data_IF_901286408174
#
_entry.id   IF_901286408174
#
_cell.length_a   1.000
_cell.length_b   1.000
_cell.length_c   1.000
_cell.angle_alpha   90.00
_cell.angle_beta   90.00
_cell.angle_gamma   90.00
#
_symmetry.space_group_name_H-M   'P 1'
#
loop_
_entity.id
_entity.type
_entity.pdbx_description
1 polymer ?
#
# COMPACT_ATOMS: atom_id res chain seq x y z
N UNK A 1 -16.41 -3.38 -12.18
CA UNK A 1 -15.61 -3.80 -13.37
C UNK A 1 -15.84 -4.74 -14.15
N UNK A 2 -16.02 -5.59 -13.40
CA UNK A 2 -15.40 -7.43 -14.03
C UNK A 2 -16.72 -7.25 -15.11
N UNK A 3 -18.02 -7.15 -14.17
CA UNK A 3 -19.65 -7.48 -14.57
C UNK A 3 -19.75 -6.78 -15.66
N UNK A 4 -19.68 -5.23 -15.83
CA UNK A 4 -19.72 -4.28 -16.48
C UNK A 4 -19.14 -4.51 -18.08
N UNK A 5 -17.85 -5.11 -17.82
CA UNK A 5 -17.43 -5.02 -18.84
C UNK A 5 -17.65 -6.75 -19.27
N UNK A 6 -18.18 -7.23 -19.15
CA UNK A 6 -18.66 -8.56 -19.39
C UNK A 6 -19.61 -8.41 -19.95
N UNK A 7 -21.00 -7.24 -19.44
CA UNK A 7 -21.87 -7.04 -20.06
C UNK A 7 -22.33 -5.83 -20.93
N UNK A 8 -21.25 -4.94 -21.09
CA UNK A 8 -21.26 -3.92 -22.05
C UNK A 8 -20.21 -4.20 -23.39
N UNK A 9 -19.43 -5.28 -22.59
CA UNK A 9 -18.06 -5.72 -24.00
C UNK A 9 -17.76 -4.81 -24.69
N UNK A 10 -16.95 -3.26 -23.79
CA UNK A 10 -16.04 -2.24 -24.78
C UNK A 10 -15.03 -3.17 -24.58
N UNK A 11 -14.20 -2.56 -25.59
CA UNK A 11 -13.24 -3.29 -26.05
C UNK A 11 -11.94 -2.42 -24.88
N UNK A 12 -12.08 -1.60 -24.02
CA UNK A 12 -11.21 -1.58 -22.73
C UNK A 12 -12.43 -0.42 -22.03
N UNK A 13 -12.06 -0.85 -20.65
CA UNK A 13 -12.66 -0.64 -19.84
C UNK A 13 -11.78 -0.47 -18.53
N UNK A 14 -11.60 1.45 -18.27
CA UNK A 14 -10.54 1.99 -17.55
C UNK A 14 -10.79 2.87 -16.75
N UNK A 15 -9.55 2.35 -15.05
CA UNK A 15 -10.38 3.25 -13.88
C UNK A 15 -9.97 4.54 -14.12
N UNK A 16 -10.77 5.25 -13.48
CA UNK A 16 -10.47 6.74 -13.36
C UNK A 16 -10.45 7.03 -11.65
N UNK A 17 -10.47 8.09 -11.27
CA UNK A 17 -10.25 8.89 -9.84
C UNK A 17 -9.92 10.13 -10.06
N UNK A 18 -10.68 11.15 -9.29
CA UNK A 18 -10.37 12.49 -8.85
C UNK A 18 -8.79 12.70 -8.34
N UNK A 19 -8.09 13.79 -8.77
CA UNK A 19 -6.37 13.70 -8.15
C UNK A 19 -6.22 15.09 -7.62
N UNK A 20 -5.68 15.94 -6.50
CA UNK A 20 -5.53 17.35 -6.42
C UNK A 20 -4.46 17.73 -7.38
N UNK A 21 -3.35 16.67 -7.88
CA UNK A 21 -2.39 17.06 -8.98
C UNK A 21 -2.20 15.89 -10.18
N UNK A 22 -2.96 15.95 -11.19
CA UNK A 22 -2.96 15.28 -12.04
C UNK A 22 -1.73 15.08 -12.81
N UNK A 23 -0.76 15.92 -12.75
CA UNK A 23 0.20 16.12 -13.45
C UNK A 23 1.10 14.75 -13.42
N UNK A 24 1.37 14.21 -12.40
CA UNK A 24 2.21 13.23 -11.60
C UNK A 24 1.20 11.62 -12.07
N UNK A 25 0.49 11.58 -13.58
CA UNK A 25 -0.36 10.42 -13.51
C UNK A 25 -1.04 10.56 -15.36
N UNK A 26 -1.55 9.38 -15.96
CA UNK A 26 -2.24 9.20 -16.68
C UNK A 26 -3.50 10.18 -16.54
N UNK A 27 -3.86 11.24 -17.44
CA UNK A 27 -5.24 11.69 -17.29
C UNK A 27 -5.95 11.74 -18.62
N UNK A 28 -7.33 11.55 -18.21
CA UNK A 28 -8.41 11.52 -19.19
C UNK A 28 -9.47 12.64 -19.06
N UNK A 29 -9.68 13.10 -20.34
CA UNK A 29 -10.71 13.62 -21.06
C UNK A 29 -11.91 12.54 -20.95
N UNK A 30 -12.90 13.42 -20.29
CA UNK A 30 -14.09 13.03 -20.73
C UNK A 30 -14.87 13.76 -21.84
N UNK A 31 -15.94 13.53 -22.17
CA UNK A 31 -16.99 13.92 -23.68
C UNK A 31 -18.05 13.45 -23.40
N UNK A 32 -19.40 13.86 -22.76
CA UNK A 32 -20.58 13.26 -22.69
C UNK A 32 -20.43 11.80 -22.11
N UNK A 33 -19.70 11.18 -21.15
CA UNK A 33 -19.32 10.00 -20.05
C UNK A 33 -18.39 9.21 -21.40
N UNK A 34 -17.57 9.68 -22.00
CA UNK A 34 -16.87 8.76 -23.38
C UNK A 34 -15.61 9.47 -22.88
N UNK A 35 -14.55 8.45 -23.09
CA UNK A 35 -13.22 8.80 -23.31
C UNK A 35 -12.78 9.47 -24.23
N UNK A 36 -12.31 10.86 -24.87
CA UNK A 36 -11.77 11.84 -25.51
C UNK A 36 -10.30 11.97 -25.97
N UNK A 37 -9.71 11.49 -24.33
CA UNK A 37 -8.32 11.80 -24.75
C UNK A 37 -7.88 11.11 -23.91
N UNK A 38 -6.00 10.80 -23.65
CA UNK A 38 -5.19 10.32 -22.83
C UNK A 38 -4.51 11.05 -23.14
N UNK A 39 -3.44 11.52 -22.02
CA UNK A 39 -2.09 12.05 -21.63
C UNK A 39 -1.48 11.24 -20.89
N UNK A 40 -0.24 11.22 -20.88
CA UNK A 40 0.69 10.12 -19.74
C UNK A 40 1.26 12.01 -19.35
N UNK A 41 1.17 12.25 -17.87
CA UNK A 41 1.75 12.99 -16.93
C UNK A 41 1.62 14.41 -18.07
N UNK A 42 0.58 14.82 -18.43
CA UNK A 42 0.80 16.62 -18.92
C UNK A 42 1.49 17.29 -18.14
N UNK A 43 2.19 18.23 -18.88
CA UNK A 43 2.56 19.48 -18.22
C UNK A 43 1.34 20.27 -17.84
N UNK A 44 0.28 20.64 -18.55
CA UNK A 44 -1.24 21.47 -18.40
C UNK A 44 -2.10 20.54 -18.59
N UNK A 45 -2.31 19.99 -17.49
CA UNK A 45 -3.99 18.61 -17.51
C UNK A 45 -5.04 19.46 -18.31
N UNK A 46 -5.69 18.48 -19.01
CA UNK A 46 -6.92 18.80 -19.35
C UNK A 46 -8.28 18.89 -18.31
N UNK A 47 -7.51 17.54 -17.54
CA UNK A 47 -8.89 17.11 -16.43
C UNK A 47 -8.00 17.03 -14.92
N UNK A 48 -8.76 16.78 -14.12
CA UNK A 48 -8.42 16.23 -13.25
C UNK A 48 -8.81 14.80 -12.94
N UNK A 49 -9.13 13.88 -14.07
CA UNK A 49 -9.39 12.67 -13.61
C UNK A 49 -8.09 11.80 -14.09
N UNK A 50 -7.43 11.32 -13.14
CA UNK A 50 -6.53 10.24 -13.24
C UNK A 50 -6.55 8.81 -13.53
N UNK A 51 -5.77 8.16 -14.32
CA UNK A 51 -5.27 6.73 -14.27
C UNK A 51 -4.97 5.62 -13.08
N UNK A 52 -5.80 5.01 -12.63
CA UNK A 52 -5.56 4.33 -11.46
C UNK A 52 -4.72 3.33 -11.60
N UNK A 53 -4.27 2.67 -13.13
CA UNK A 53 -3.36 1.58 -13.16
C UNK A 53 -4.30 0.02 -13.02
N UNK A 54 -5.70 0.38 -13.15
CA UNK A 54 -6.69 -0.84 -13.33
C UNK A 54 -7.27 -0.67 -14.68
N UNK A 55 -7.08 -1.79 -15.82
CA UNK A 55 -7.67 -1.77 -17.02
C UNK A 55 -8.49 -3.32 -17.23
N UNK A 56 -9.18 -3.37 -18.17
CA UNK A 56 -9.31 -4.71 -18.60
C UNK A 56 -9.96 -4.06 -20.11
N UNK A 57 -9.16 -5.31 -20.85
CA UNK A 57 -8.89 -5.19 -22.25
C UNK A 57 -9.29 -6.39 -23.07
N UNK A 58 -10.00 -6.16 -24.59
CA UNK A 58 -9.92 -6.94 -25.16
C UNK A 58 -9.16 -7.24 -25.99
N UNK A 59 -8.45 -8.22 -27.08
CA UNK A 59 -7.36 -8.56 -27.92
C UNK A 59 -6.75 -7.20 -28.90
N UNK A 60 -7.94 -6.36 -28.58
CA UNK A 60 -6.95 -5.07 -29.97
C UNK A 60 -6.24 -4.65 -29.02
N UNK A 61 -6.13 -4.40 -27.30
CA UNK A 61 -4.75 -4.19 -27.15
C UNK A 61 -3.67 -4.40 -27.47
N UNK A 62 -3.70 -5.53 -28.03
CA UNK A 62 -2.18 -5.91 -28.81
C UNK A 62 -1.87 -5.02 -29.76
N UNK A 63 -2.97 -4.70 -30.98
CA UNK A 63 -2.81 -3.92 -31.86
C UNK A 63 -2.57 -2.70 -31.43
N UNK A 64 -2.46 -1.96 -30.36
CA UNK A 64 -2.47 -0.69 -29.90
C UNK A 64 -1.22 -0.71 -29.15
N UNK A 65 -0.34 -1.89 -28.80
CA UNK A 65 0.60 -2.03 -28.31
C UNK A 65 1.91 -2.23 -29.01
N UNK A 66 1.26 -2.67 -30.49
CA UNK A 66 2.19 -2.83 -31.70
C UNK A 66 2.59 -1.51 -32.56
N UNK A 67 1.42 -0.76 -32.38
CA UNK A 67 1.85 0.62 -33.10
C UNK A 67 2.18 1.44 -32.37
N UNK A 68 2.26 1.62 -30.98
CA UNK A 68 2.46 2.78 -30.09
C UNK A 68 4.11 2.89 -30.55
N UNK A 69 5.00 4.12 -30.08
CA UNK A 69 6.28 4.19 -30.06
C UNK A 69 6.73 4.93 -28.38
N UNK A 70 7.70 4.61 -28.27
CA UNK A 70 8.05 5.14 -26.86
C UNK A 70 7.86 6.79 -27.07
N UNK A 71 7.41 7.24 -25.77
CA UNK A 71 6.82 8.42 -25.30
C UNK A 71 8.31 9.12 -25.41
N UNK A 72 8.02 10.50 -25.13
CA UNK A 72 9.53 11.11 -24.44
C UNK A 72 10.28 10.70 -23.47
N UNK A 73 9.76 9.51 -22.94
CA UNK A 73 10.36 9.08 -21.57
C UNK A 73 11.12 8.10 -21.89
N UNK A 74 11.01 7.99 -22.93
CA UNK A 74 12.05 6.77 -23.66
C UNK A 74 11.10 5.01 -22.63
N UNK A 75 9.40 5.38 -22.55
CA UNK A 75 8.71 4.16 -22.22
C UNK A 75 7.52 4.16 -22.93
N UNK A 76 7.11 2.74 -22.94
CA UNK A 76 5.90 2.29 -24.11
C UNK A 76 4.78 3.10 -22.98
N UNK A 77 3.88 3.60 -23.21
CA UNK A 77 2.86 4.04 -22.06
C UNK A 77 1.38 3.63 -22.44
N UNK A 78 1.02 2.92 -21.43
CA UNK A 78 -0.14 2.67 -21.40
C UNK A 78 -1.57 3.68 -22.31
N UNK A 79 -1.40 4.73 -21.75
CA UNK A 79 -2.46 6.05 -22.03
C UNK A 79 -2.56 5.92 -23.62
N UNK A 80 -0.71 5.85 -23.78
CA UNK A 80 -0.73 6.28 -25.42
C UNK A 80 -1.41 4.56 -26.30
N UNK A 81 -1.36 3.53 -25.86
CA UNK A 81 -2.03 2.17 -26.66
C UNK A 81 -3.68 2.42 -25.86
N UNK A 82 -4.26 3.19 -25.07
CA UNK A 82 -5.65 3.64 -24.69
C UNK A 82 -5.70 4.60 -25.48
N UNK A 83 -5.02 5.46 -26.33
CA UNK A 83 -5.31 6.74 -27.05
C UNK A 83 -5.46 6.27 -28.54
N UNK A 84 -4.32 4.88 -28.79
CA UNK A 84 -4.63 4.91 -30.57
C UNK A 84 -5.72 4.05 -29.90
N UNK A 85 -6.70 3.27 -29.19
CA UNK A 85 -8.15 2.41 -29.36
C UNK A 85 -8.81 3.58 -29.60
N UNK A 86 -8.97 4.93 -28.67
CA UNK A 86 -9.82 6.08 -29.04
C UNK A 86 -9.94 5.99 -30.54
N UNK A 87 -9.17 6.92 -30.91
CA UNK A 87 -8.35 7.54 -32.12
C UNK A 87 -8.73 6.46 -33.12
N UNK A 88 -8.59 4.90 -33.34
CA UNK A 88 -9.36 3.78 -34.53
C UNK A 88 -10.83 3.55 -33.99
N UNK A 89 -11.27 4.14 -33.22
CA UNK A 89 -13.13 4.55 -33.04
C UNK A 89 -13.57 2.77 -32.16
N UNK A 90 -12.07 2.32 -31.22
CA UNK A 90 -12.98 1.42 -30.61
C UNK A 90 -13.46 1.81 -29.00
N UNK A 91 -14.45 1.23 -28.50
CA UNK A 91 -15.17 1.32 -27.72
C UNK A 91 -14.47 1.77 -25.95
N UNK A 92 -13.82 2.50 -25.81
CA UNK A 92 -13.49 3.04 -24.43
C UNK A 92 -14.15 3.40 -23.38
N UNK A 93 -14.40 2.38 -21.94
CA UNK A 93 -15.63 3.03 -20.91
C UNK A 93 -14.76 3.36 -19.84
N UNK A 94 -14.98 4.95 -19.47
CA UNK A 94 -14.76 5.03 -17.97
C UNK A 94 -15.39 4.49 -16.90
N UNK A 95 -14.82 3.90 -15.91
CA UNK A 95 -14.99 3.71 -14.68
C UNK A 95 -14.72 4.37 -13.75
N UNK A 96 -15.67 5.49 -13.05
CA UNK A 96 -14.94 6.20 -11.87
C UNK A 96 -14.85 5.47 -10.51
N UNK A 97 -13.98 5.73 -9.43
CA UNK A 97 -13.79 4.62 -8.36
C UNK A 97 -14.68 5.93 -7.46
N UNK A 98 -15.54 4.84 -6.54
CA UNK A 98 -16.35 5.18 -5.93
C UNK A 98 -15.72 5.16 -4.51
N UNK A 99 -15.36 6.30 -3.68
CA UNK A 99 -14.29 5.93 -2.27
C UNK A 99 -13.42 6.49 -2.29
N UNK A 100 -12.47 6.03 -1.16
CA UNK A 100 -10.61 6.72 -1.39
C UNK A 100 -10.05 6.13 -2.76
N UNK A 101 -8.80 5.93 -2.99
CA UNK A 101 -8.14 5.99 -3.83
C UNK A 101 -6.87 6.45 -3.29
N UNK A 102 -5.82 5.39 -3.32
CA UNK A 102 -4.45 5.86 -3.19
C UNK A 102 -3.19 5.29 -3.55
N UNK A 103 -2.77 6.12 -4.21
CA UNK A 103 -1.32 5.53 -5.28
C UNK A 103 -0.01 5.03 -4.15
N UNK A 104 0.26 4.04 -3.93
CA UNK A 104 1.53 3.13 -3.16
C UNK A 104 2.74 3.30 -3.72
N UNK A 105 2.77 4.82 -4.67
CA UNK A 105 4.56 4.47 -5.20
C UNK A 105 5.59 4.64 -3.97
N UNK A 106 5.24 5.16 -2.89
CA UNK A 106 6.72 5.83 -2.10
C UNK A 106 5.83 5.09 -0.57
N UNK A 107 7.39 4.33 0.19
CA UNK A 107 7.01 3.93 1.52
C UNK A 107 5.95 5.00 2.69
N UNK A 108 5.96 6.31 2.41
CA UNK A 108 5.33 7.16 2.98
C UNK A 108 3.38 6.96 2.69
N UNK A 109 3.19 6.69 1.56
CA UNK A 109 1.99 6.42 0.66
C UNK A 109 1.80 5.03 1.20
N UNK A 110 2.47 3.97 1.26
CA UNK A 110 1.87 2.49 2.27
C UNK A 110 1.34 2.71 3.50
N UNK A 111 2.16 3.50 4.25
CA UNK A 111 1.90 3.74 5.60
C UNK A 111 0.40 4.40 6.01
N UNK A 112 0.31 5.98 4.87
CA UNK A 112 -0.88 6.38 5.30
C UNK A 112 -1.76 5.34 4.20
N UNK A 113 -1.94 4.34 3.52
CA UNK A 113 -2.64 3.38 3.07
C UNK A 113 -2.57 2.32 4.74
N UNK A 114 -2.33 1.88 4.84
CA UNK A 114 -2.24 1.33 5.99
C UNK A 114 -3.15 1.97 6.96
N UNK A 115 -2.65 3.46 7.61
CA UNK A 115 -3.60 4.28 8.15
C UNK A 115 -4.80 4.12 8.06
N UNK A 116 -5.76 4.91 6.68
CA UNK A 116 -7.00 4.72 6.21
C UNK A 116 -7.59 3.11 6.45
N UNK A 117 -6.67 2.04 6.09
CA UNK A 117 -7.44 0.72 6.12
C UNK A 117 -7.55 0.26 7.65
N UNK A 118 -6.86 1.15 8.34
CA UNK A 118 -6.90 0.55 10.08
C UNK A 118 -7.94 1.50 10.44
N UNK A 119 -8.19 2.68 10.18
CA UNK A 119 -9.36 3.26 10.40
C UNK A 119 -10.78 2.49 10.29
N UNK A 120 -10.66 2.18 9.64
CA UNK A 120 -12.46 1.11 9.08
C UNK A 120 -12.17 -0.36 9.97
N UNK A 121 -11.40 -0.72 10.92
CA UNK A 121 -11.56 -2.15 11.05
C UNK A 121 -12.68 -2.13 12.56
N UNK A 122 -12.97 -3.36 12.89
CA UNK A 122 -13.61 -3.76 14.22
C UNK A 122 -12.76 -4.24 14.72
N UNK A 123 -12.46 -4.02 15.98
CA UNK A 123 -12.04 -4.43 17.04
C UNK A 123 -12.26 -6.17 17.63
N UNK A 124 -11.15 -7.04 17.26
CA UNK A 124 -11.33 -8.80 17.25
C UNK A 124 -10.66 -9.38 17.99
N UNK A 125 -10.73 -10.02 19.07
CA UNK A 125 -9.71 -10.81 20.12
C UNK A 125 -9.87 -12.53 19.94
N UNK A 126 -9.02 -13.11 18.92
CA UNK A 126 -8.81 -14.55 19.07
C UNK A 126 -8.01 -15.03 19.55
N UNK A 127 -6.87 -14.67 19.79
CA UNK A 127 -5.45 -15.01 20.50
C UNK A 127 -5.39 -14.61 22.33
N UNK A 128 -4.55 -15.57 22.98
CA UNK A 128 -4.62 -15.23 24.42
C UNK A 128 -3.67 -13.90 24.75
N UNK A 129 -4.98 -13.33 25.49
CA UNK A 129 -4.15 -11.87 26.04
C UNK A 129 -4.29 -12.43 27.68
N UNK A 130 -2.78 -12.21 28.41
CA UNK A 130 -2.98 -12.07 29.68
C UNK A 130 -3.31 -11.33 30.59
N UNK A 131 -3.54 -11.34 31.89
CA UNK A 131 -4.09 -10.47 33.02
C UNK A 131 -3.40 -8.90 32.57
N UNK A 132 -2.04 -8.96 33.05
CA UNK A 132 -0.79 -7.58 33.08
C UNK A 132 -1.06 -7.11 31.80
N UNK A 133 -1.39 -7.38 30.48
CA UNK A 133 -1.56 -6.46 29.32
C UNK A 133 -2.97 -6.13 28.92
N UNK A 134 -2.85 -4.76 28.37
CA UNK A 134 -3.80 -3.82 28.01
C UNK A 134 -4.18 -3.77 26.57
N UNK A 135 -5.49 -3.75 26.34
CA UNK A 135 -5.94 -4.23 25.21
C UNK A 135 -7.14 -2.16 24.59
N UNK A 136 -6.85 -1.00 24.22
CA UNK A 136 -7.23 -0.17 24.52
C UNK A 136 -7.49 0.05 22.98
N UNK A 137 -8.77 1.00 22.39
CA UNK A 137 -9.09 0.94 20.91
C UNK A 137 -9.26 -0.18 19.81
N UNK A 138 -9.78 -0.32 19.00
CA UNK A 138 -10.21 -0.60 17.72
C UNK A 138 -8.77 -1.95 17.58
N UNK A 139 -8.37 -2.81 17.88
CA UNK A 139 -7.36 -4.17 17.55
C UNK A 139 -8.17 -5.31 17.54
N UNK A 140 -7.56 -5.80 16.26
CA UNK A 140 -7.59 -7.12 15.83
C UNK A 140 -6.36 -8.16 16.62
N UNK A 141 -6.74 -9.16 17.10
CA UNK A 141 -5.86 -9.94 17.65
C UNK A 141 -6.29 -10.92 16.90
N UNK A 142 -5.41 -11.78 16.04
CA UNK A 142 -6.16 -13.17 15.57
C UNK A 142 -5.77 -14.23 16.21
N UNK A 143 -5.98 -15.50 15.41
CA UNK A 143 -5.78 -16.41 16.43
C UNK A 143 -4.24 -17.07 16.33
N UNK A 144 -4.10 -17.44 17.14
CA UNK A 144 -2.68 -18.08 17.69
C UNK A 144 -1.39 -17.39 18.47
N UNK A 145 -2.06 -15.64 18.32
CA UNK A 145 -1.54 -14.70 18.91
C UNK A 145 -1.42 -14.87 20.27
N UNK A 146 -0.13 -14.79 20.98
CA UNK A 146 0.35 -14.22 22.28
C UNK A 146 0.58 -12.96 23.20
N UNK A 147 -0.33 -12.37 23.46
CA UNK A 147 0.01 -11.07 24.14
C UNK A 147 0.63 -11.50 26.45
N UNK A 148 1.48 -10.86 26.51
CA UNK A 148 2.19 -10.94 27.60
C UNK A 148 2.71 -9.59 27.92
N UNK A 149 1.89 -9.06 29.23
CA UNK A 149 3.07 -7.88 29.72
C UNK A 149 2.86 -6.89 29.20
N UNK A 150 1.84 -6.53 28.25
CA UNK A 150 1.88 -5.73 27.01
C UNK A 150 0.67 -4.45 27.07
N UNK A 151 0.75 -3.88 26.20
CA UNK A 151 -0.03 -2.72 25.93
C UNK A 151 -0.11 -2.32 24.56
N UNK A 152 -1.36 -2.38 24.19
CA UNK A 152 -2.18 -2.50 22.78
C UNK A 152 -3.22 -1.55 22.64
N UNK A 153 -2.46 -0.09 21.66
CA UNK A 153 -3.69 1.04 21.76
C UNK A 153 -3.97 0.83 20.08
N UNK A 154 -5.10 0.25 19.76
CA UNK A 154 -5.82 0.27 18.55
C UNK A 154 -5.83 2.22 17.74
N UNK A 155 -6.21 2.30 16.24
CA UNK A 155 -6.44 1.28 15.74
C UNK A 155 -4.79 0.03 15.73
N UNK A 156 -4.86 -1.26 15.55
CA UNK A 156 -3.88 -1.90 15.20
C UNK A 156 -4.61 -3.50 14.82
N UNK A 157 -3.49 -4.26 14.06
CA UNK A 157 -3.80 -5.47 13.46
C UNK A 157 -3.07 -6.27 13.63
N UNK A 158 -2.46 -7.25 14.98
CA UNK A 158 -1.72 -8.42 15.10
C UNK A 158 -1.97 -9.40 14.41
N UNK A 159 -1.79 -9.88 13.46
CA UNK A 159 -1.46 -11.22 12.49
C UNK A 159 -1.58 -12.61 13.26
N UNK A 160 -1.78 -14.21 12.53
CA UNK A 160 -1.97 -15.28 13.36
C UNK A 160 0.07 -15.57 13.99
N UNK A 161 -0.41 -16.54 14.93
CA UNK A 161 1.10 -17.16 15.51
C UNK A 161 1.90 -15.96 16.10
N UNK A 162 1.83 -14.72 16.16
CA UNK A 162 2.31 -13.71 16.66
C UNK A 162 2.40 -13.35 18.04
N UNK A 163 3.91 -13.17 18.97
CA UNK A 163 4.51 -12.98 20.12
C UNK A 163 4.46 -11.75 20.07
N UNK A 164 3.94 -10.75 21.40
CA UNK A 164 4.07 -9.72 21.81
C UNK A 164 3.77 -9.73 23.34
N UNK A 165 5.51 -9.77 24.03
CA UNK A 165 6.34 -9.91 25.30
C UNK A 165 6.61 -8.36 25.75
N UNK A 166 6.00 -8.06 26.65
CA UNK A 166 6.89 -6.78 27.86
C UNK A 166 6.97 -5.38 26.80
N UNK A 167 5.84 -5.24 25.66
CA UNK A 167 6.02 -4.58 24.72
C UNK A 167 5.03 -3.52 24.78
N UNK A 168 4.95 -2.34 23.95
CA UNK A 168 4.06 -1.14 23.54
C UNK A 168 3.78 -1.39 21.84
N UNK A 169 2.34 -1.17 22.07
CA UNK A 169 2.11 -1.49 20.20
C UNK A 169 0.77 -0.56 20.18
N UNK A 170 1.76 0.73 19.24
CA UNK A 170 0.51 1.97 19.06
C UNK A 170 -0.40 1.89 18.05
N UNK A 171 -1.22 3.14 17.45
CA UNK A 171 -2.08 3.18 16.96
C UNK A 171 -1.63 3.24 15.78
N UNK A 172 -1.95 2.67 14.70
CA UNK A 172 -1.84 2.57 12.94
C UNK A 172 -0.68 2.03 12.66
N UNK A 173 -0.49 0.40 13.70
CA UNK A 173 0.34 -0.59 13.46
C UNK A 173 0.18 -1.56 13.00
N UNK A 174 0.77 -2.31 11.61
CA UNK A 174 -0.10 -3.80 11.27
C UNK A 174 1.33 -4.29 11.68
N UNK A 175 1.24 -5.78 12.56
CA UNK A 175 2.12 -6.82 12.97
C UNK A 175 1.52 -7.69 11.79
N UNK A 176 2.32 -8.40 10.67
CA UNK A 176 1.74 -9.95 10.13
C UNK A 176 1.96 -10.78 11.12
N UNK A 177 1.83 -12.27 10.28
CA UNK A 177 1.99 -13.10 11.32
C UNK A 177 3.32 -14.00 11.69
N UNK A 178 3.40 -14.31 12.33
CA UNK A 178 4.35 -15.43 12.96
C UNK A 178 5.84 -14.45 13.39
N UNK A 179 5.49 -13.05 13.56
CA UNK A 179 6.06 -12.23 14.63
C UNK A 179 7.04 -12.04 15.66
N UNK A 180 8.08 -11.66 16.23
CA UNK A 180 8.05 -11.54 17.73
C UNK A 180 8.91 -10.49 18.10
N UNK A 181 7.89 -10.00 18.34
CA UNK A 181 7.65 -8.79 19.35
C UNK A 181 8.17 -8.27 20.82
N UNK A 182 9.41 -7.97 21.80
CA UNK A 182 9.77 -8.19 22.61
C UNK A 182 10.62 -7.51 22.98
N UNK A 183 9.75 -6.50 24.41
CA UNK A 183 10.74 -5.32 24.96
C UNK A 183 10.45 -4.28 24.18
N UNK A 184 10.10 -3.90 23.18
CA UNK A 184 9.75 -3.01 22.61
C UNK A 184 8.91 -2.36 21.89
N UNK A 185 8.78 -0.85 21.91
CA UNK A 185 7.75 -0.04 21.51
C UNK A 185 7.89 -0.20 19.89
N UNK A 186 6.48 0.17 19.39
CA UNK A 186 6.49 0.40 17.90
C UNK A 186 4.71 1.42 17.80
N UNK A 187 4.92 2.23 16.94
CA UNK A 187 3.44 2.86 16.39
C UNK A 187 4.23 2.99 15.00
N UNK A 188 2.23 3.57 14.64
CA UNK A 188 2.43 4.08 12.96
C UNK A 188 3.48 3.26 11.93
N UNK A 189 3.47 1.55 12.27
CA UNK A 189 4.75 1.12 11.48
C UNK A 189 4.06 -0.37 10.67
N UNK A 190 4.36 -0.86 9.78
CA UNK A 190 4.31 -2.32 9.19
C UNK A 190 5.35 -3.14 9.24
N UNK A 191 4.88 -3.65 9.84
CA UNK A 191 5.65 -4.97 10.08
C UNK A 191 5.62 -6.45 9.41
N UNK A 192 6.09 -7.08 8.27
CA UNK A 192 5.94 -8.16 7.58
C UNK A 192 6.35 -9.58 8.33
N UNK A 193 5.70 -10.40 7.48
CA UNK A 193 5.72 -11.72 8.49
C UNK A 193 7.12 -12.71 8.85
N UNK A 194 7.42 -12.99 9.83
CA UNK A 194 8.48 -13.77 10.00
C UNK A 194 9.21 -12.86 11.27
N UNK A 195 8.90 -11.64 11.19
CA UNK A 195 10.04 -10.95 11.48
C UNK A 195 10.37 -11.20 13.36
N UNK A 196 11.54 -10.50 13.93
CA UNK A 196 11.79 -10.48 15.17
C UNK A 196 12.22 -9.39 15.66
N UNK A 197 11.78 -8.79 16.76
CA UNK A 197 12.36 -7.36 16.98
C UNK A 197 12.23 -7.30 18.39
N UNK A 198 13.06 -7.01 19.00
CA UNK A 198 13.49 -7.26 20.65
C UNK A 198 14.90 -6.32 21.25
N UNK A 199 14.07 -6.11 22.22
CA UNK A 199 15.37 -5.24 22.96
C UNK A 199 15.23 -3.58 22.58
N UNK A 200 14.66 -3.05 21.59
CA UNK A 200 14.83 -1.84 21.19
C UNK A 200 14.81 -0.98 22.23
N UNK A 201 15.81 -0.07 22.51
CA UNK A 201 15.43 0.93 23.65
C UNK A 201 14.86 2.36 23.14
N UNK A 202 14.68 2.51 21.78
CA UNK A 202 13.74 4.00 21.27
C UNK A 202 12.46 3.46 20.68
N UNK A 203 11.43 3.81 21.10
CA UNK A 203 10.33 3.68 20.07
C UNK A 203 10.88 3.35 18.78
N UNK A 204 10.26 2.41 17.95
CA UNK A 204 10.03 2.23 16.48
C UNK A 204 9.10 3.19 16.00
N UNK A 205 8.97 3.89 14.72
CA UNK A 205 7.64 4.79 14.62
C UNK A 205 8.10 5.26 12.70
N UNK A 206 6.78 5.16 12.15
CA UNK A 206 7.21 5.12 10.72
C UNK A 206 7.93 4.60 10.01
N UNK A 207 7.81 3.24 10.22
CA UNK A 207 8.75 2.21 9.56
C UNK A 207 8.20 0.97 8.76
N UNK A 208 8.78 1.02 7.55
CA UNK A 208 8.27 -0.35 6.74
C UNK A 208 9.40 -1.79 7.36
N UNK A 209 9.06 -2.40 7.99
CA UNK A 209 9.94 -3.97 8.08
C UNK A 209 9.58 -4.63 7.42
N UNK A 210 10.47 -5.44 6.69
CA UNK A 210 10.20 -6.47 5.79
C UNK A 210 10.06 -7.81 6.16
N UNK A 211 10.13 -8.99 5.47
CA UNK A 211 9.93 -10.12 6.09
C UNK A 211 11.17 -10.66 6.36
N UNK A 212 11.09 -11.24 7.65
CA UNK A 212 12.13 -12.43 8.38
C UNK A 212 13.37 -11.41 8.69
N UNK A 213 12.62 -10.32 8.97
CA UNK A 213 13.83 -8.96 9.58
C UNK A 213 14.08 -9.52 11.12
N UNK A 214 15.75 -9.63 11.61
CA UNK A 214 16.02 -9.34 13.17
C UNK A 214 16.64 -7.95 13.25
N UNK A 215 15.83 -7.47 14.00
CA UNK A 215 15.89 -6.14 15.07
C UNK A 215 16.34 -6.37 16.07
N UNK A 216 17.42 -6.18 16.63
CA UNK A 216 17.64 -6.60 18.29
C UNK A 216 19.64 -5.52 18.90
N UNK A 217 18.83 -5.00 20.10
CA UNK A 217 20.03 -4.46 20.36
C UNK A 217 21.47 -4.84 20.88
N UNK A 218 22.80 -4.85 20.33
CA UNK A 218 23.92 -5.43 20.29
C UNK A 218 24.10 -5.07 21.70
N UNK A 219 25.20 -5.81 22.02
CA UNK A 219 25.90 -6.11 23.76
C UNK A 219 26.43 -4.55 23.64
N UNK A 220 26.91 -3.42 24.69
CA UNK A 220 27.47 -2.61 25.04
C UNK A 220 29.02 -2.45 24.45
N UNK A 221 29.21 -3.40 24.51
CA UNK A 221 30.70 -3.61 24.19
C UNK A 221 31.14 -4.62 23.11
N UNK A 222 31.98 -4.85 22.14
CA UNK A 222 32.15 -3.95 21.93
C UNK A 222 31.07 -3.09 21.29
N UNK A 223 31.64 -1.59 20.88
CA UNK A 223 30.50 -0.46 20.18
C UNK A 223 30.57 -1.02 19.06
N UNK A 224 29.51 -1.41 18.25
CA UNK A 224 29.58 -2.03 16.72
C UNK A 224 28.23 -1.58 15.90
N UNK A 225 28.65 -0.87 15.05
CA UNK A 225 27.38 -0.86 14.04
C UNK A 225 27.49 -2.52 12.83
N UNK A 226 26.82 -3.13 12.71
CA UNK A 226 27.00 -4.54 11.81
C UNK A 226 25.75 -4.33 10.96
N UNK A 227 25.60 -3.99 9.51
CA UNK A 227 24.77 -3.58 8.52
C UNK A 227 24.59 -4.67 7.65
N UNK A 228 23.46 -5.36 7.62
CA UNK A 228 23.22 -5.84 6.23
C UNK A 228 21.93 -5.39 5.36
N UNK A 229 22.19 -4.73 4.67
CA UNK A 229 21.29 -3.90 3.90
C UNK A 229 20.92 -4.05 2.46
N UNK A 230 19.89 -3.82 1.49
CA UNK A 230 19.71 -3.73 0.74
C UNK A 230 19.99 -2.50 -0.30
N UNK A 231 19.73 -2.90 -1.36
CA UNK A 231 19.80 -1.59 -2.24
C UNK A 231 18.63 -0.32 -1.76
N UNK A 232 19.22 0.75 -2.24
CA UNK A 232 18.15 2.57 -1.83
C UNK A 232 17.83 2.40 -0.61
N UNK A 233 18.41 1.75 0.80
CA UNK A 233 18.59 1.63 1.94
C UNK A 233 19.06 3.04 2.48
N UNK A 234 17.98 3.86 3.46
CA UNK A 234 18.17 4.62 4.28
C UNK A 234 18.60 4.40 5.61
N UNK A 235 19.74 5.12 6.34
CA UNK A 235 20.08 4.56 7.62
C UNK A 235 20.60 5.70 8.68
N UNK A 236 19.56 6.17 9.60
CA UNK A 236 20.00 7.10 10.22
C UNK A 236 20.79 6.65 11.84
N UNK A 237 21.60 7.06 11.85
CA UNK A 237 22.71 6.41 13.33
C UNK A 237 22.38 8.08 14.48
N UNK A 238 22.48 7.39 15.53
CA UNK A 238 22.20 8.71 16.87
C UNK A 238 23.79 8.25 17.76
#
# INVERSE_FOLDING_TARGET
MVEEFKEKKPNSLILLTEVPDPRLFGVAELKNGKVVRLVEKPKKPMSNLALVGVYMFDFHVFEAINAIKPSWRNELEITDAIQYLVDNGYEVHPHLVSGWWKDTGKIEDILEANRLILESIVGKIQGKVDKASRINGQVIIEEGVVVQNSIIRGPAIIGPETEIIESYIGPFTAIQERCRIIKTEIEHSIVLEGSEIRNVGSRIDQSLIGRDVKIYKCPPKPSVYRLIVGDKSEIGIK
#
